data_IF_737067592660
#
_entry.id   IF_737067592660
#
_cell.length_a   1.000
_cell.length_b   1.000
_cell.length_c   1.000
_cell.angle_alpha   90.00
_cell.angle_beta   90.00
_cell.angle_gamma   90.00
#
_symmetry.space_group_name_H-M   'P 1'
#
loop_
_entity.id
_entity.type
_entity.pdbx_description
1 polymer ?
#
# COMPACT_ATOMS: atom_id res chain seq x y z
N UNK A 1 11.12 -13.73 14.61
CA UNK A 1 11.30 -12.26 14.27
C UNK A 1 11.37 -12.33 12.50
N UNK A 2 11.69 -12.99 11.69
CA UNK A 2 11.87 -13.02 10.35
C UNK A 2 10.56 -12.44 9.96
N UNK A 3 9.42 -13.49 10.41
CA UNK A 3 8.15 -12.98 10.07
C UNK A 3 7.29 -11.98 10.87
N UNK A 4 7.89 -11.48 11.88
CA UNK A 4 7.41 -10.44 12.40
C UNK A 4 8.01 -9.57 11.75
N UNK A 5 8.92 -9.03 11.07
CA UNK A 5 9.69 -8.08 10.39
C UNK A 5 8.79 -7.99 9.23
N UNK A 6 8.37 -8.66 8.24
CA UNK A 6 7.79 -8.85 7.64
C UNK A 6 6.25 -8.73 7.51
N UNK A 7 5.57 -9.19 8.55
CA UNK A 7 4.37 -8.85 8.79
C UNK A 7 4.02 -7.57 9.03
N UNK A 8 5.23 -6.83 9.79
CA UNK A 8 5.26 -5.52 10.00
C UNK A 8 5.30 -4.49 8.80
N UNK A 9 6.40 -4.88 8.26
CA UNK A 9 6.87 -4.32 7.06
C UNK A 9 5.62 -3.96 5.71
N UNK A 10 4.69 -5.13 5.38
CA UNK A 10 3.39 -5.35 4.96
C UNK A 10 2.53 -4.22 5.25
N UNK A 11 2.22 -4.10 7.23
CA UNK A 11 0.84 -3.34 7.51
C UNK A 11 1.59 -1.94 7.16
N UNK A 12 3.16 -1.58 7.51
CA UNK A 12 3.39 -0.12 7.47
C UNK A 12 3.22 0.21 5.64
N UNK A 13 3.44 -0.79 4.94
CA UNK A 13 3.21 -0.55 3.34
C UNK A 13 1.97 0.11 3.33
N UNK A 14 1.20 -1.08 3.97
CA UNK A 14 -0.55 -0.37 3.69
C UNK A 14 -0.98 0.90 4.13
N UNK A 15 -0.42 0.87 5.42
CA UNK A 15 -1.13 2.28 5.87
C UNK A 15 -0.38 3.76 5.35
N UNK A 16 0.70 3.46 4.86
CA UNK A 16 1.26 4.43 3.69
C UNK A 16 0.37 5.06 3.53
N UNK A 17 -0.33 4.34 2.58
CA UNK A 17 -1.40 5.18 1.66
C UNK A 17 -2.84 5.91 1.92
N UNK A 18 -3.36 5.07 3.23
CA UNK A 18 -4.38 5.34 4.57
C UNK A 18 -4.53 6.40 4.98
N UNK A 19 -3.43 7.10 5.32
CA UNK A 19 -3.21 8.33 6.10
C UNK A 19 -3.16 9.93 5.30
N UNK A 20 -3.76 9.67 4.35
CA UNK A 20 -3.98 11.14 3.86
C UNK A 20 -4.54 12.68 4.27
N UNK A 21 -5.05 12.12 5.86
CA UNK A 21 -5.40 13.15 6.57
C UNK A 21 -3.93 13.81 6.80
N UNK A 22 -3.59 12.68 7.69
CA UNK A 22 -2.21 13.44 8.18
C UNK A 22 -0.98 13.69 7.32
N UNK A 23 -0.67 13.37 5.88
CA UNK A 23 0.19 13.86 5.10
C UNK A 23 -0.29 14.87 4.70
N UNK A 24 -1.81 15.38 4.81
CA UNK A 24 -1.77 16.70 3.84
C UNK A 24 -1.64 17.75 4.90
N UNK A 25 -1.69 17.62 6.68
CA UNK A 25 -1.13 18.54 7.33
C UNK A 25 0.52 18.34 7.61
N UNK A 26 1.09 17.55 7.57
CA UNK A 26 2.73 17.11 7.49
C UNK A 26 3.47 17.55 6.30
N UNK A 27 2.96 17.49 4.93
CA UNK A 27 3.52 17.79 3.79
C UNK A 27 3.65 19.07 3.27
N UNK A 28 4.72 19.33 2.97
CA UNK A 28 5.50 21.19 2.91
C UNK A 28 5.12 21.48 1.58
N UNK A 29 5.29 22.43 1.41
CA UNK A 29 4.53 23.29 0.49
C UNK A 29 5.20 22.64 -0.93
N UNK A 30 4.26 22.40 -1.91
CA UNK A 30 4.71 22.04 -3.25
C UNK A 30 5.30 20.59 -3.23
N UNK A 31 4.76 20.07 -2.45
CA UNK A 31 4.65 18.82 -2.43
C UNK A 31 3.21 17.91 -2.24
N UNK A 32 3.35 17.12 -3.37
CA UNK A 32 2.07 16.23 -3.87
C UNK A 32 2.45 14.40 -3.82
N UNK A 33 1.80 14.02 -2.98
CA UNK A 33 2.43 12.62 -2.67
C UNK A 33 0.94 11.86 -3.63
N UNK A 34 1.26 10.79 -3.87
CA UNK A 34 0.19 9.62 -5.14
C UNK A 34 -1.09 10.18 -4.18
N UNK A 35 -1.04 9.54 -3.12
CA UNK A 35 -2.39 10.00 -2.67
C UNK A 35 -3.34 11.15 -2.54
N UNK A 36 -2.49 11.81 -2.24
CA UNK A 36 -2.75 13.17 -2.07
C UNK A 36 -3.45 14.12 -3.81
N UNK A 37 -2.53 13.76 -4.82
CA UNK A 37 -3.04 13.56 -5.82
C UNK A 37 -3.91 13.09 -6.49
N UNK A 38 -4.28 11.74 -5.93
CA UNK A 38 -5.68 10.94 -6.50
C UNK A 38 -7.10 11.49 -5.20
N UNK A 39 -6.54 12.11 -4.37
CA UNK A 39 -7.64 12.68 -3.96
C UNK A 39 -8.06 14.56 -4.35
N UNK A 40 -7.16 14.94 -4.95
CA UNK A 40 -7.18 16.15 -5.56
C UNK A 40 -7.99 16.30 -6.94
N UNK A 41 -7.42 14.94 -7.09
CA UNK A 41 -8.43 14.75 -8.97
C UNK A 41 -9.39 13.61 -9.24
N UNK A 42 -9.97 13.29 -8.22
CA UNK A 42 -11.06 12.29 -7.81
C UNK A 42 -12.23 12.80 -8.05
N UNK A 43 -12.45 14.23 -7.93
CA UNK A 43 -13.94 14.82 -8.17
C UNK A 43 -13.71 15.49 -10.02
N UNK A 44 -12.76 15.63 -10.42
CA UNK A 44 -12.34 15.96 -11.55
C UNK A 44 -12.47 15.20 -12.69
N UNK A 45 -13.93 15.49 -13.34
CA UNK A 45 -14.69 14.46 -14.57
C UNK A 45 -13.52 14.03 -15.49
N UNK A 46 -12.66 15.24 -15.95
CA UNK A 46 -11.93 14.99 -17.23
C UNK A 46 -10.41 14.61 -16.25
N UNK A 47 -10.45 13.85 -15.45
CA UNK A 47 -9.58 13.25 -14.66
C UNK A 47 -9.56 11.72 -14.03
N UNK A 48 -11.52 11.34 -14.08
CA UNK A 48 -11.46 10.51 -13.82
C UNK A 48 -10.97 9.21 -14.62
N UNK A 49 -11.27 9.08 -15.44
CA UNK A 49 -10.04 8.13 -16.22
C UNK A 49 -8.62 7.87 -15.67
N UNK A 50 -7.77 9.42 -15.79
CA UNK A 50 -6.80 8.81 -15.60
C UNK A 50 -6.41 8.11 -14.42
N UNK A 51 -7.13 8.96 -13.08
CA UNK A 51 -7.72 8.32 -11.40
C UNK A 51 -7.67 6.98 -11.15
N UNK A 52 -8.21 6.37 -12.06
CA UNK A 52 -8.62 5.08 -12.12
C UNK A 52 -8.06 4.11 -12.57
N UNK A 53 -7.25 4.27 -13.91
CA UNK A 53 -5.85 3.68 -15.05
C UNK A 53 -4.99 3.64 -13.33
N UNK A 54 -4.24 4.76 -12.54
CA UNK A 54 -2.97 5.06 -11.77
C UNK A 54 -3.61 4.01 -10.57
N UNK A 55 -5.27 4.50 -10.14
CA UNK A 55 -5.66 3.24 -8.72
C UNK A 55 -5.40 1.75 -9.21
N UNK A 56 -5.83 1.09 -10.87
CA UNK A 56 -5.64 -0.10 -11.50
C UNK A 56 -4.01 -0.49 -11.18
N UNK A 57 -3.05 -0.22 -11.57
CA UNK A 57 -1.66 0.47 -11.76
C UNK A 57 -1.26 0.20 -10.18
N UNK A 58 -2.13 0.60 -8.96
CA UNK A 58 -1.34 0.72 -7.60
C UNK A 58 -1.75 -0.60 -7.13
N UNK A 59 -2.94 -1.34 -7.38
CA UNK A 59 -3.90 -2.36 -7.15
C UNK A 59 -2.59 -3.23 -7.63
N UNK A 60 -2.33 -3.45 -8.74
CA UNK A 60 -1.31 -4.07 -9.31
C UNK A 60 0.29 -4.64 -8.69
N UNK A 61 0.51 -3.19 -8.24
CA UNK A 61 1.82 -2.89 -7.94
C UNK A 61 2.08 -3.64 -6.20
N UNK A 62 0.77 -3.82 -5.23
CA UNK A 62 0.62 -3.81 -3.95
C UNK A 62 0.64 -5.36 -4.37
N UNK A 63 0.30 -6.23 -5.15
CA UNK A 63 0.49 -7.60 -5.23
C UNK A 63 2.16 -7.72 -4.79
N UNK A 64 2.89 -7.29 -5.21
CA UNK A 64 4.06 -7.66 -5.34
C UNK A 64 4.82 -7.40 -3.23
N UNK A 65 4.54 -6.39 -2.77
CA UNK A 65 4.47 -6.76 -1.15
C UNK A 65 3.54 -8.12 -0.57
N UNK A 66 2.80 -8.22 -1.23
CA UNK A 66 1.73 -9.25 -0.89
C UNK A 66 2.52 -10.14 -1.20
N UNK A 67 2.66 -10.85 -2.45
CA UNK A 67 3.26 -12.02 -2.93
C UNK A 67 4.72 -12.02 -2.07
N UNK A 68 5.61 -11.41 -1.98
CA UNK A 68 6.85 -11.68 -1.01
C UNK A 68 6.20 -12.04 0.23
N UNK A 69 5.67 -11.32 0.98
CA UNK A 69 5.19 -11.78 2.47
C UNK A 69 4.34 -13.03 2.35
N UNK A 70 3.34 -13.56 1.70
CA UNK A 70 3.45 -15.07 1.39
C UNK A 70 4.22 -15.93 1.32
N UNK A 71 5.23 -15.73 0.18
CA UNK A 71 6.40 -16.70 -0.44
C UNK A 71 7.26 -16.94 1.15
N UNK A 72 7.11 -15.86 2.15
CA UNK A 72 8.37 -15.82 3.24
C UNK A 72 7.57 -16.61 4.08
N UNK A 73 6.29 -16.45 4.53
CA UNK A 73 4.91 -17.01 5.27
C UNK A 73 5.21 -18.17 4.90
N UNK A 74 5.10 -18.50 4.07
CA UNK A 74 4.88 -19.99 3.20
C UNK A 74 6.10 -21.41 4.31
N UNK A 75 7.25 -20.46 4.25
CA UNK A 75 8.27 -21.40 4.65
C UNK A 75 8.10 -21.96 6.22
N UNK A 76 7.26 -20.94 6.87
CA UNK A 76 6.73 -20.75 8.42
C UNK A 76 5.58 -21.98 8.65
N UNK A 77 4.64 -21.67 7.79
CA UNK A 77 3.55 -23.20 7.64
C UNK A 77 3.83 -24.85 7.63
N UNK A 78 4.95 -24.97 7.44
CA UNK A 78 5.93 -26.51 8.24
C UNK A 78 5.90 -27.17 8.83
N UNK A 79 5.38 -26.36 10.26
CA UNK A 79 5.99 -26.56 11.65
C UNK A 79 5.00 -26.86 12.40
N UNK A 80 3.60 -26.61 12.18
CA UNK A 80 2.17 -26.75 13.48
C UNK A 80 1.44 -27.87 13.22
N UNK A 81 1.89 -28.86 12.75
CA UNK A 81 1.20 -30.28 12.61
C UNK A 81 1.49 -31.26 13.28
N UNK A 82 0.81 -31.83 14.07
CA UNK A 82 1.21 -33.04 15.23
C UNK A 82 2.59 -32.68 16.14
N UNK A 83 1.54 -32.03 17.73
CA UNK A 83 2.03 -32.70 18.65
C UNK A 83 0.41 -32.56 19.25
#
# INVERSE_FOLDING_TARGET
MKSAIIAGGLLAFGLSFDEIIVTTFTAGPGITTLPIWIYQNLFRPNQAPIVNVVAAALILVSIIPIYVAQRFSSDTNKGGGII
#
